data_IF_309127883419
#
_entry.id   IF_309127883419
#
_cell.length_a   1.000
_cell.length_b   1.000
_cell.length_c   1.000
_cell.angle_alpha   90.00
_cell.angle_beta   90.00
_cell.angle_gamma   90.00
#
_symmetry.space_group_name_H-M   'P 1'
#
loop_
_entity.id
_entity.type
_entity.pdbx_description
1 polymer ?
#
# COMPACT_ATOMS: atom_id res chain seq x y z
N UNK A 1 -12.48 9.30 -83.93
CA UNK A 1 -12.71 9.81 -82.53
C UNK A 1 -11.74 10.30 -81.93
N UNK A 2 -11.84 11.30 -80.97
CA UNK A 2 -10.81 12.76 -81.27
C UNK A 2 -10.23 12.38 -79.99
N UNK A 3 -8.64 12.68 -80.15
CA UNK A 3 -7.67 12.64 -79.26
C UNK A 3 -7.59 13.46 -77.73
N UNK A 4 -8.70 14.59 -78.00
CA UNK A 4 -9.33 15.34 -76.61
C UNK A 4 -10.04 14.23 -75.81
N UNK A 5 -10.59 13.29 -75.99
CA UNK A 5 -10.57 12.03 -74.77
C UNK A 5 -10.01 11.25 -74.17
N UNK A 6 -8.63 10.96 -74.64
CA UNK A 6 -7.49 10.27 -74.35
C UNK A 6 -6.23 11.07 -73.57
N UNK A 7 -6.88 12.26 -73.70
CA UNK A 7 -6.31 13.40 -72.83
C UNK A 7 -6.97 13.60 -71.40
N UNK A 8 -8.17 14.11 -71.20
CA UNK A 8 -8.65 13.57 -70.44
C UNK A 8 -8.29 12.41 -69.15
N UNK A 9 -8.64 11.46 -70.00
CA UNK A 9 -8.25 9.89 -69.65
C UNK A 9 -7.19 10.02 -67.86
N UNK A 10 -6.10 10.43 -69.51
CA UNK A 10 -4.43 10.63 -68.43
C UNK A 10 -4.43 11.83 -67.99
N UNK A 11 -5.59 12.97 -67.50
CA UNK A 11 -5.15 14.13 -66.57
C UNK A 11 -5.95 13.50 -65.37
N UNK A 12 -7.14 12.79 -65.76
CA UNK A 12 -7.84 12.17 -64.43
C UNK A 12 -6.94 11.46 -63.79
N UNK A 13 -6.28 10.26 -64.58
CA UNK A 13 -5.56 9.38 -63.76
C UNK A 13 -4.32 9.91 -62.72
N UNK A 14 -3.81 10.85 -63.49
CA UNK A 14 -2.54 12.14 -63.28
C UNK A 14 -3.21 12.86 -61.76
N UNK A 15 -4.39 12.97 -62.18
CA UNK A 15 -4.99 13.72 -60.80
C UNK A 15 -5.45 13.02 -59.48
N UNK A 16 -6.14 11.76 -59.82
CA UNK A 16 -5.86 10.64 -58.95
C UNK A 16 -4.85 9.97 -58.10
N UNK A 17 -3.48 9.61 -59.42
CA UNK A 17 -2.44 9.16 -58.73
C UNK A 17 -1.82 10.16 -57.74
N UNK A 18 -1.93 11.55 -58.00
CA UNK A 18 -1.35 12.85 -57.74
C UNK A 18 -1.96 12.46 -56.08
N UNK A 19 -3.34 12.45 -56.33
CA UNK A 19 -4.30 13.06 -54.94
C UNK A 19 -3.72 11.72 -53.77
N UNK A 20 -4.04 10.54 -54.39
CA UNK A 20 -3.49 9.13 -53.52
C UNK A 20 -2.15 9.36 -53.04
N UNK A 21 -1.37 9.89 -53.70
CA UNK A 21 0.22 10.14 -53.45
C UNK A 21 0.23 11.10 -52.09
N UNK A 22 -0.50 12.30 -52.23
CA UNK A 22 -0.69 12.82 -51.63
C UNK A 22 -1.34 12.75 -50.38
N UNK A 23 -2.22 12.26 -50.11
CA UNK A 23 -3.08 11.32 -49.11
C UNK A 23 -2.18 10.27 -48.30
N UNK A 24 -1.55 9.73 -48.73
CA UNK A 24 -0.62 8.89 -48.23
C UNK A 24 0.66 9.36 -47.49
N UNK A 25 1.02 10.61 -48.62
CA UNK A 25 2.03 11.57 -47.66
C UNK A 25 1.65 11.96 -46.47
N UNK A 26 0.75 12.62 -46.05
CA UNK A 26 -0.03 13.48 -45.40
C UNK A 26 -0.68 12.23 -44.03
N UNK A 27 -0.87 11.15 -44.49
CA UNK A 27 -1.08 9.96 -43.69
C UNK A 27 0.03 9.81 -42.74
N UNK A 28 0.71 9.28 -43.72
CA UNK A 28 2.57 8.91 -42.85
C UNK A 28 3.12 9.71 -42.33
N UNK A 29 2.87 11.28 -42.82
CA UNK A 29 3.55 12.54 -41.76
C UNK A 29 2.81 12.64 -40.58
N UNK A 30 1.27 12.39 -40.40
CA UNK A 30 0.37 11.89 -39.38
C UNK A 30 0.53 10.82 -38.00
N UNK A 31 1.09 9.99 -38.57
CA UNK A 31 1.27 8.76 -38.48
C UNK A 31 3.24 9.13 -37.47
N UNK A 32 3.64 9.50 -38.15
CA UNK A 32 4.95 9.88 -37.69
C UNK A 32 5.02 10.96 -36.58
N UNK A 33 4.52 12.16 -36.95
CA UNK A 33 3.75 13.47 -36.35
C UNK A 33 3.45 12.84 -34.44
N UNK A 34 2.37 12.06 -34.75
CA UNK A 34 2.00 11.15 -33.69
C UNK A 34 3.04 10.69 -32.54
N UNK A 35 3.68 9.84 -34.06
CA UNK A 35 4.88 8.78 -32.90
C UNK A 35 6.06 9.86 -31.99
N UNK A 36 5.99 10.94 -32.63
CA UNK A 36 7.32 11.94 -32.55
C UNK A 36 6.79 12.43 -31.30
N UNK A 37 5.46 12.75 -31.00
CA UNK A 37 4.38 13.23 -29.72
C UNK A 37 4.01 12.29 -28.86
N UNK A 38 4.10 10.99 -29.11
CA UNK A 38 3.70 10.04 -27.85
C UNK A 38 5.23 9.97 -27.13
N UNK A 39 6.29 9.67 -28.25
CA UNK A 39 8.23 9.55 -27.74
C UNK A 39 8.29 10.84 -26.64
N UNK A 40 7.74 11.69 -26.71
CA UNK A 40 7.83 13.14 -25.79
C UNK A 40 7.01 13.24 -24.18
N UNK A 41 6.10 12.03 -23.82
CA UNK A 41 5.75 12.02 -22.58
C UNK A 41 6.06 11.03 -21.94
N UNK A 42 7.50 10.33 -22.25
CA UNK A 42 7.99 9.03 -21.11
C UNK A 42 9.42 9.45 -20.70
N UNK A 43 9.39 10.67 -20.60
CA UNK A 43 11.17 11.06 -19.86
C UNK A 43 10.66 11.48 -18.41
N UNK A 44 10.45 10.96 -17.67
CA UNK A 44 10.39 10.86 -16.10
C UNK A 44 12.00 11.44 -16.00
N UNK A 45 11.81 12.73 -15.77
CA UNK A 45 13.50 14.05 -15.46
C UNK A 45 13.07 13.45 -14.06
N UNK A 46 13.62 12.28 -13.46
CA UNK A 46 13.75 12.98 -12.08
C UNK A 46 14.73 14.25 -11.59
N UNK A 47 14.04 14.80 -11.15
CA UNK A 47 14.94 16.42 -10.66
C UNK A 47 16.21 15.87 -9.32
N UNK A 48 17.04 15.88 -10.41
CA UNK A 48 18.06 15.55 -8.67
C UNK A 48 17.84 16.53 -8.07
N UNK A 49 17.65 17.62 -8.25
CA UNK A 49 17.30 18.81 -7.59
C UNK A 49 16.17 18.70 -6.28
N UNK A 50 15.76 17.44 -5.55
CA UNK A 50 15.32 16.83 -4.55
C UNK A 50 15.91 16.96 -3.34
N UNK A 51 17.68 16.47 -3.55
CA UNK A 51 18.25 16.40 -2.76
C UNK A 51 19.02 17.78 -2.04
N UNK A 52 19.06 19.01 -2.99
CA UNK A 52 19.43 20.15 -2.26
C UNK A 52 18.39 21.25 -2.13
N UNK A 53 17.42 20.56 -1.74
CA UNK A 53 16.14 21.51 -1.66
C UNK A 53 16.12 21.15 -0.22
N UNK A 54 16.37 22.34 1.14
CA UNK A 54 16.01 22.39 2.46
C UNK A 54 14.83 21.85 2.65
N UNK A 55 14.38 20.86 2.94
CA UNK A 55 13.16 20.10 3.64
C UNK A 55 12.00 21.85 4.16
N UNK A 56 10.83 20.93 3.88
CA UNK A 56 9.97 22.40 4.26
C UNK A 56 9.74 22.45 5.32
N UNK A 57 9.59 24.17 6.02
CA UNK A 57 10.24 24.25 7.64
C UNK A 57 9.24 23.30 8.35
N UNK A 58 7.69 22.97 7.89
CA UNK A 58 7.02 22.16 8.45
C UNK A 58 7.76 20.86 9.06
N UNK A 59 8.89 20.21 8.42
CA UNK A 59 9.29 19.25 8.38
C UNK A 59 10.81 19.20 9.52
N UNK A 60 10.92 20.74 9.16
CA UNK A 60 12.49 20.89 10.22
C UNK A 60 12.31 21.17 11.53
N UNK A 61 10.84 20.95 12.37
CA UNK A 61 10.49 21.08 13.33
C UNK A 61 11.10 19.80 14.13
N UNK A 62 12.46 19.98 14.62
CA UNK A 62 12.79 19.26 15.87
C UNK A 62 11.95 18.38 16.92
N UNK A 63 10.80 19.28 16.99
CA UNK A 63 9.49 18.87 18.32
C UNK A 63 9.33 17.46 17.63
N UNK A 64 8.91 17.16 16.69
CA UNK A 64 8.21 16.15 15.87
C UNK A 64 9.01 14.99 16.38
N UNK A 65 10.61 14.93 16.38
CA UNK A 65 11.17 13.99 16.81
C UNK A 65 11.21 13.99 18.13
N UNK A 66 10.80 13.85 19.09
CA UNK A 66 11.03 13.30 20.57
C UNK A 66 12.50 13.64 21.16
N UNK A 67 12.67 14.58 21.79
CA UNK A 67 14.20 14.72 22.44
C UNK A 67 14.59 13.07 23.21
N UNK A 68 15.91 12.91 22.20
CA UNK A 68 16.10 11.12 22.74
C UNK A 68 16.25 11.21 24.53
N UNK A 69 15.38 10.13 24.79
CA UNK A 69 15.48 9.79 26.13
C UNK A 69 16.48 9.15 26.92
N UNK A 70 17.06 10.15 28.17
CA UNK A 70 17.90 10.22 28.59
C UNK A 70 18.15 9.34 29.33
N UNK A 71 17.00 8.18 29.45
CA UNK A 71 16.81 6.95 30.12
C UNK A 71 17.03 5.73 29.16
N UNK A 72 17.51 6.45 27.87
CA UNK A 72 17.77 5.10 27.24
C UNK A 72 19.17 4.88 26.59
N UNK A 73 19.67 3.71 26.82
CA UNK A 73 21.21 3.44 27.48
C UNK A 73 21.59 2.31 26.15
N UNK A 74 22.45 2.53 25.72
CA UNK A 74 23.07 1.67 24.97
C UNK A 74 23.86 0.38 25.76
N UNK A 75 23.43 -0.52 25.54
CA UNK A 75 24.05 -2.05 26.29
C UNK A 75 25.38 -2.49 26.02
N UNK A 76 26.20 -2.23 25.19
CA UNK A 76 27.65 -2.65 24.70
C UNK A 76 27.02 -3.99 23.55
N UNK A 77 27.65 -5.19 24.77
CA UNK A 77 27.58 -6.77 24.16
C UNK A 77 26.50 -7.16 24.90
N UNK A 78 25.82 -6.63 25.52
CA UNK A 78 24.68 -7.70 26.39
C UNK A 78 23.44 -6.99 25.33
N UNK A 79 22.41 -8.15 25.18
CA UNK A 79 20.82 -7.64 24.13
C UNK A 79 19.77 -7.33 25.22
N UNK A 80 19.42 -5.82 24.69
CA UNK A 80 18.34 -4.98 25.30
C UNK A 80 17.49 -5.78 25.93
N UNK A 81 16.71 -4.88 26.78
CA UNK A 81 15.83 -5.36 27.99
C UNK A 81 14.70 -5.67 27.47
N UNK A 82 14.21 -5.67 25.62
CA UNK A 82 12.93 -5.51 25.24
C UNK A 82 13.61 -6.39 23.85
N UNK A 83 14.86 -6.83 23.65
CA UNK A 83 15.02 -8.25 22.59
C UNK A 83 14.20 -9.45 23.01
N UNK A 84 13.69 -10.38 21.94
CA UNK A 84 12.84 -11.82 22.44
C UNK A 84 13.61 -12.39 22.83
N UNK A 85 13.54 -13.13 23.80
CA UNK A 85 14.62 -13.70 24.64
C UNK A 85 14.04 -15.40 23.92
N UNK A 86 13.22 -15.59 23.24
CA UNK A 86 13.42 -16.77 22.63
C UNK A 86 13.55 -15.99 21.21
N UNK A 87 14.05 -16.84 19.94
CA UNK A 87 13.84 -16.21 18.38
C UNK A 87 12.77 -17.05 18.36
N UNK A 88 11.77 -16.40 17.36
CA UNK A 88 10.91 -16.71 16.71
C UNK A 88 11.14 -18.33 15.35
N UNK A 89 10.79 -19.00 15.58
CA UNK A 89 10.86 -19.97 15.27
C UNK A 89 10.25 -20.26 13.80
N UNK A 90 10.84 -20.13 12.35
CA UNK A 90 9.87 -20.31 11.07
C UNK A 90 8.93 -21.49 10.80
N UNK A 91 7.64 -20.88 10.85
CA UNK A 91 7.27 -22.67 10.34
C UNK A 91 7.29 -22.94 8.98
N UNK A 92 6.99 -24.31 8.74
CA UNK A 92 7.48 -24.74 7.41
C UNK A 92 6.07 -24.12 6.41
N UNK A 93 5.59 -23.18 6.14
CA UNK A 93 4.40 -22.19 5.55
C UNK A 93 4.96 -21.15 4.57
N UNK A 94 4.08 -21.01 3.82
CA UNK A 94 4.23 -20.03 2.61
C UNK A 94 4.55 -18.48 3.47
N UNK A 95 5.38 -17.74 2.79
CA UNK A 95 5.73 -16.60 3.29
C UNK A 95 6.32 -16.26 4.81
N UNK A 96 7.02 -17.59 5.23
CA UNK A 96 7.28 -17.74 7.07
C UNK A 96 8.93 -17.04 6.48
N UNK A 97 9.88 -16.29 7.52
CA UNK A 97 10.81 -15.29 6.92
C UNK A 97 11.02 -14.46 5.94
N UNK A 98 10.07 -13.99 5.48
CA UNK A 98 9.28 -13.31 4.26
C UNK A 98 10.01 -13.62 3.13
N UNK A 99 10.24 -15.29 2.70
CA UNK A 99 10.08 -15.66 1.63
C UNK A 99 9.29 -15.34 0.66
N UNK A 100 9.74 -15.39 -0.31
CA UNK A 100 8.74 -14.79 -1.53
C UNK A 100 7.27 -16.25 -1.75
N UNK A 101 6.24 -16.10 -2.02
CA UNK A 101 5.80 -17.16 -2.38
C UNK A 101 5.31 -17.05 -3.89
N UNK A 102 5.53 -17.86 -4.69
CA UNK A 102 5.71 -17.62 -5.94
C UNK A 102 4.40 -19.06 -6.40
N UNK A 103 3.04 -18.00 -7.50
CA UNK A 103 2.14 -19.09 -8.26
C UNK A 103 2.35 -19.28 -9.22
N UNK A 104 2.59 -20.76 -9.14
CA UNK A 104 2.60 -21.24 -11.36
C UNK A 104 2.22 -21.68 -11.53
N UNK A 105 0.70 -22.24 -11.01
CA UNK A 105 -0.39 -22.84 -11.28
C UNK A 105 -1.57 -21.61 -12.39
N UNK A 106 -2.41 -22.11 -13.61
CA UNK A 106 -3.00 -20.88 -14.06
C UNK A 106 -4.05 -20.46 -13.73
N UNK A 107 -4.62 -21.57 -12.65
CA UNK A 107 -5.51 -21.05 -11.92
C UNK A 107 -5.57 -19.98 -10.80
N UNK A 108 -4.65 -20.47 -9.71
CA UNK A 108 -3.66 -19.16 -9.19
C UNK A 108 -3.22 -17.96 -9.63
N UNK A 109 -2.67 -17.76 -10.68
CA UNK A 109 -2.03 -16.75 -11.76
C UNK A 109 -3.31 -15.78 -12.01
N UNK A 110 -4.52 -17.06 -12.42
CA UNK A 110 -6.10 -15.82 -12.42
C UNK A 110 -5.89 -15.24 -11.64
N UNK A 111 -6.37 -15.76 -10.26
CA UNK A 111 -7.20 -15.37 -9.03
C UNK A 111 -6.42 -14.30 -8.78
N UNK A 112 -4.89 -14.69 -8.45
CA UNK A 112 -4.13 -13.33 -8.22
C UNK A 112 -4.34 -12.46 -9.17
N UNK A 113 -4.47 -12.09 -9.83
CA UNK A 113 -4.78 -10.72 -11.61
C UNK A 113 -5.93 -10.85 -10.88
N UNK A 114 -7.13 -11.50 -10.17
CA UNK A 114 -8.27 -10.91 -9.88
C UNK A 114 -8.34 -10.02 -8.79
N UNK A 115 -7.66 -10.92 -7.48
CA UNK A 115 -6.97 -10.43 -6.52
C UNK A 115 -6.43 -9.06 -6.27
N UNK A 116 -5.21 -8.88 -7.24
CA UNK A 116 -4.89 -7.21 -7.33
C UNK A 116 -5.52 -6.43 -7.92
N UNK A 117 -6.61 -6.92 -9.07
CA UNK A 117 -7.26 -5.83 -9.51
C UNK A 117 -8.59 -5.37 -8.37
N UNK A 118 -8.48 -6.42 -7.69
CA UNK A 118 -9.93 -5.81 -6.62
C UNK A 118 -9.21 -5.19 -5.35
N UNK A 119 -8.39 -5.35 -4.89
CA UNK A 119 -7.51 -4.72 -3.98
C UNK A 119 -6.17 -3.94 -3.57
N UNK A 120 -5.73 -4.17 -4.83
CA UNK A 120 -4.56 -3.37 -5.02
C UNK A 120 -3.37 -3.84 -4.84
N UNK A 121 -3.42 -5.19 -4.27
CA UNK A 121 -2.86 -6.32 -3.98
C UNK A 121 -3.03 -8.04 -3.98
N UNK A 122 -1.91 -8.79 -4.25
CA UNK A 122 -2.13 -9.83 -3.92
C UNK A 122 -2.76 -10.68 -3.01
N UNK A 123 -4.19 -10.77 -2.44
CA UNK A 123 -4.92 -11.22 -1.37
C UNK A 123 -5.21 -12.94 -1.30
N UNK A 124 -4.60 -13.37 -2.95
CA UNK A 124 -4.74 -14.61 -2.58
C UNK A 124 -3.84 -15.35 -2.41
N UNK A 125 -2.40 -14.57 -2.58
CA UNK A 125 -1.49 -15.19 -2.09
C UNK A 125 -1.54 -14.67 -0.42
N UNK A 126 -1.94 -13.58 -0.25
CA UNK A 126 -2.29 -13.09 1.18
C UNK A 126 -2.51 -14.31 2.07
N UNK A 127 -4.01 -14.69 1.33
CA UNK A 127 -4.69 -15.56 2.08
C UNK A 127 -3.96 -17.42 2.30
N UNK A 128 -3.00 -17.45 1.89
CA UNK A 128 -2.28 -18.58 2.02
C UNK A 128 -0.70 -18.37 2.97
N UNK A 129 -0.89 -16.99 3.38
CA UNK A 129 0.52 -16.49 4.28
C UNK A 129 -0.28 -16.59 6.00
N UNK A 130 0.41 -17.18 6.55
CA UNK A 130 -0.16 -17.54 8.28
C UNK A 130 0.00 -15.93 8.54
N UNK A 131 -1.28 -15.75 9.43
CA UNK A 131 -1.59 -14.88 10.15
C UNK A 131 -0.45 -14.23 11.40
N UNK A 132 0.53 -15.59 11.59
CA UNK A 132 1.47 -15.31 12.90
C UNK A 132 2.56 -16.08 11.94
N UNK A 133 2.79 -15.32 10.89
CA UNK A 133 3.83 -15.29 10.08
C UNK A 133 5.15 -14.99 10.99
N UNK A 134 6.32 -15.44 10.74
CA UNK A 134 7.36 -14.69 10.79
C UNK A 134 8.40 -14.00 10.11
N UNK A 135 9.08 -12.77 10.63
CA UNK A 135 9.61 -11.62 9.52
C UNK A 135 11.38 -11.86 9.46
N UNK A 136 12.17 -11.54 8.81
CA UNK A 136 13.49 -11.33 8.94
C UNK A 136 13.62 -9.93 9.73
N UNK A 137 14.26 -10.32 10.45
CA UNK A 137 15.06 -9.10 10.67
C UNK A 137 15.69 -7.96 10.15
N UNK A 138 15.82 -6.77 9.78
CA UNK A 138 16.37 -5.97 9.10
C UNK A 138 16.75 -4.76 9.73
N UNK A 139 16.23 -4.22 10.71
CA UNK A 139 17.28 -3.74 12.08
C UNK A 139 18.98 -3.92 11.68
N UNK A 140 19.55 -2.66 12.28
CA UNK A 140 20.86 -2.66 12.05
C UNK A 140 21.23 -3.81 13.79
N UNK A 141 22.06 -4.36 13.50
CA UNK A 141 22.61 -5.22 15.15
C UNK A 141 22.34 -3.77 16.20
N UNK A 142 23.20 -2.95 16.19
CA UNK A 142 23.31 -2.15 17.43
C UNK A 142 21.72 -1.86 18.16
N UNK A 143 20.72 -2.18 17.30
CA UNK A 143 19.29 -1.65 17.65
C UNK A 143 19.36 -2.99 18.50
N UNK A 144 19.26 -4.16 18.77
CA UNK A 144 19.14 -5.07 19.32
C UNK A 144 19.66 -5.33 20.74
N UNK A 145 20.82 -4.02 21.17
CA UNK A 145 21.78 -3.63 22.47
C UNK A 145 21.30 -2.41 23.07
N UNK A 146 20.23 -1.90 23.01
CA UNK A 146 19.67 -0.71 23.85
C UNK A 146 18.56 -0.89 24.57
N UNK A 147 18.86 -0.82 25.86
CA UNK A 147 18.03 -0.91 27.18
C UNK A 147 17.33 0.72 27.44
N UNK A 148 16.05 0.18 27.28
CA UNK A 148 14.65 1.22 27.11
C UNK A 148 14.35 1.59 28.70
N UNK A 149 13.71 2.46 29.07
CA UNK A 149 13.04 2.43 30.51
C UNK A 149 12.30 1.35 30.56
N UNK A 150 11.72 0.62 32.02
CA UNK A 150 11.21 -0.43 32.05
C UNK A 150 9.73 0.32 32.41
N UNK A 151 9.42 1.49 32.74
CA UNK A 151 8.21 2.48 32.62
C UNK A 151 7.82 3.14 31.50
N UNK A 152 7.08 2.28 30.72
CA UNK A 152 6.97 3.28 29.58
C UNK A 152 4.82 3.30 29.46
N UNK A 153 4.87 4.69 28.57
CA UNK A 153 3.63 4.79 28.55
C UNK A 153 2.91 3.83 27.79
N UNK A 154 1.39 3.60 28.02
CA UNK A 154 0.52 2.41 27.65
C UNK A 154 -0.03 3.04 26.05
N UNK A 155 0.05 2.09 25.18
CA UNK A 155 -0.48 2.57 23.77
C UNK A 155 -1.66 2.15 23.38
N UNK A 156 -2.75 2.93 22.16
CA UNK A 156 -3.92 2.68 22.18
C UNK A 156 -3.26 2.70 20.25
N UNK A 157 -3.75 1.47 19.65
CA UNK A 157 -3.04 1.27 18.29
C UNK A 157 -4.75 1.56 17.81
N UNK A 158 -4.74 2.55 16.73
CA UNK A 158 -5.96 2.91 15.64
C UNK A 158 -5.34 2.15 14.83
N UNK A 159 -6.37 1.86 13.90
CA UNK A 159 -6.42 1.09 12.77
C UNK A 159 -7.86 1.39 12.14
N UNK A 160 -7.17 1.93 10.73
CA UNK A 160 -8.62 2.81 9.78
C UNK A 160 -8.68 1.84 8.84
N UNK A 161 -9.36 1.41 8.16
CA UNK A 161 -9.65 0.46 6.72
C UNK A 161 -11.04 1.06 6.49
N UNK A 162 -11.15 0.57 5.16
CA UNK A 162 -12.15 0.86 4.41
C UNK A 162 -11.72 0.16 3.34
N UNK A 163 -12.93 -0.99 3.11
CA UNK A 163 -12.91 -2.21 1.70
C UNK A 163 -11.48 -3.60 1.66
N UNK A 164 -11.36 -3.32 2.85
CA UNK A 164 -9.88 -4.23 3.32
C UNK A 164 -9.62 -5.47 2.78
N UNK A 165 -8.72 -6.08 2.35
CA UNK A 165 -8.69 -7.92 2.19
C UNK A 165 -8.73 -8.43 3.84
N UNK A 166 -9.11 -9.26 4.06
CA UNK A 166 -9.42 -10.00 5.39
C UNK A 166 -8.14 -10.38 5.96
N UNK A 167 -7.34 -11.18 4.91
CA UNK A 167 -6.40 -11.49 5.76
C UNK A 167 -5.02 -10.59 5.73
N UNK A 168 -4.95 -9.52 5.13
CA UNK A 168 -3.99 -8.43 5.50
C UNK A 168 -4.23 -8.12 6.49
N UNK A 169 -5.71 -7.04 6.89
CA UNK A 169 -6.23 -6.28 7.95
C UNK A 169 -5.39 -7.72 9.13
N UNK A 170 -6.27 -8.56 9.26
CA UNK A 170 -6.12 -9.10 10.85
C UNK A 170 -4.66 -9.27 10.70
N UNK A 171 -3.67 -9.71 9.74
CA UNK A 171 -2.63 -10.07 10.13
C UNK A 171 -1.77 -8.43 10.78
N UNK A 172 -2.26 -7.46 10.19
CA UNK A 172 -1.99 -5.92 10.83
C UNK A 172 -2.17 -5.99 13.00
N UNK A 173 -3.15 -6.80 12.76
CA UNK A 173 -4.00 -7.07 14.40
C UNK A 173 -2.97 -8.10 14.91
N UNK A 174 -2.81 -9.05 14.38
CA UNK A 174 -2.26 -10.04 15.10
C UNK A 174 -0.59 -9.25 15.33
N UNK A 175 0.33 -8.79 14.09
CA UNK A 175 1.26 -8.97 14.40
C UNK A 175 1.33 -7.68 15.66
N UNK A 176 0.55 -6.82 16.08
CA UNK A 176 0.73 -5.82 17.17
C UNK A 176 0.94 -6.66 18.70
N UNK A 177 0.00 -7.56 18.27
CA UNK A 177 0.21 -8.16 19.67
C UNK A 177 1.26 -9.36 19.96
N UNK A 178 1.90 -9.89 18.78
CA UNK A 178 2.55 -10.72 18.84
C UNK A 178 4.17 -9.95 19.13
N UNK A 179 4.05 -8.71 18.86
CA UNK A 179 5.69 -7.70 18.51
C UNK A 179 5.77 -6.78 19.26
N UNK A 180 4.44 -6.24 19.83
CA UNK A 180 4.38 -5.56 21.50
C UNK A 180 4.11 -6.25 22.47
N UNK A 181 5.13 -5.74 23.47
CA UNK A 181 4.56 -6.26 24.92
C UNK A 181 3.40 -6.26 25.34
N UNK A 182 2.53 -7.31 26.27
CA UNK A 182 1.21 -7.03 26.50
C UNK A 182 0.86 -5.96 27.38
N UNK A 183 1.74 -5.81 28.31
CA UNK A 183 2.10 -4.41 29.24
C UNK A 183 1.63 -3.15 28.77
N UNK A 184 2.38 -2.59 27.22
CA UNK A 184 2.52 -1.52 27.19
C UNK A 184 0.88 -1.45 25.79
N UNK A 185 0.38 -2.36 25.80
CA UNK A 185 -0.80 -2.39 24.74
C UNK A 185 -1.75 -1.88 25.77
N UNK A 186 -2.91 -1.10 25.63
CA UNK A 186 -4.26 -0.59 26.35
C UNK A 186 -5.07 -1.41 25.42
N UNK A 187 -5.09 -0.79 24.30
CA UNK A 187 -6.23 -1.47 23.04
C UNK A 187 -6.02 -1.51 21.93
N UNK A 188 -6.87 -2.05 20.73
CA UNK A 188 -6.53 -1.81 19.73
C UNK A 188 -7.63 -1.33 19.31
N UNK A 189 -8.21 0.01 18.63
CA UNK A 189 -9.37 0.22 18.02
C UNK A 189 -9.28 0.10 16.44
N UNK A 190 -10.24 -0.73 16.06
CA UNK A 190 -10.52 -0.91 14.46
C UNK A 190 -11.50 0.00 13.89
N UNK A 191 -11.44 1.14 13.74
CA UNK A 191 -12.29 2.18 12.95
C UNK A 191 -12.62 1.67 10.97
N UNK A 192 -14.03 1.12 11.07
CA UNK A 192 -14.03 1.22 9.47
C UNK A 192 -15.15 2.79 9.41
N UNK A 193 -13.91 2.66 8.46
CA UNK A 193 -13.80 4.10 7.07
C UNK A 193 -15.43 3.62 6.26
N UNK A 194 -16.41 3.29 6.80
CA UNK A 194 -17.73 3.02 6.37
C UNK A 194 -17.36 1.55 4.96
N UNK A 195 -16.83 0.34 4.97
CA UNK A 195 -16.81 -0.52 4.49
C UNK A 195 -17.87 -1.20 3.73
N UNK A 196 -18.03 -1.47 2.23
CA UNK A 196 -19.37 -2.35 1.68
C UNK A 196 -19.11 -3.67 1.67
N UNK A 197 -17.92 -4.36 1.79
CA UNK A 197 -17.35 -5.72 1.92
C UNK A 197 -18.33 -6.23 3.23
N UNK A 198 -19.03 -7.58 3.05
CA UNK A 198 -19.46 -8.44 4.07
C UNK A 198 -18.37 -9.00 4.90
N UNK A 199 -17.64 -9.57 4.46
CA UNK A 199 -16.92 -9.96 5.21
C UNK A 199 -15.97 -9.04 6.51
N UNK A 200 -16.51 -7.31 6.22
CA UNK A 200 -15.88 -6.54 7.38
C UNK A 200 -16.79 -6.08 8.22
N UNK A 201 -18.26 -6.85 8.40
CA UNK A 201 -19.13 -6.68 9.26
C UNK A 201 -19.22 -7.50 10.03
N UNK A 202 -20.41 -7.91 10.62
CA UNK A 202 -20.38 -9.25 11.37
C UNK A 202 -19.41 -10.50 11.48
N UNK A 203 -18.86 -10.54 10.40
CA UNK A 203 -17.96 -11.69 10.18
C UNK A 203 -16.63 -11.40 11.25
N UNK A 204 -15.84 -9.89 10.96
CA UNK A 204 -15.32 -9.26 11.57
C UNK A 204 -15.28 -9.21 13.12
N UNK A 205 -16.96 -8.79 13.37
CA UNK A 205 -17.11 -8.60 15.05
C UNK A 205 -16.96 -9.59 15.60
N UNK A 206 -17.70 -10.85 15.28
CA UNK A 206 -17.56 -12.28 15.80
C UNK A 206 -15.72 -13.10 16.23
N UNK A 207 -15.19 -12.60 15.02
CA UNK A 207 -13.52 -12.76 15.51
C UNK A 207 -12.99 -11.69 16.31
N UNK A 208 -13.11 -10.84 16.42
CA UNK A 208 -11.97 -10.18 17.17
C UNK A 208 -12.57 -10.20 18.30
N UNK A 209 -13.34 -11.27 18.94
CA UNK A 209 -14.00 -11.37 20.23
C UNK A 209 -13.04 -12.34 20.80
N UNK A 210 -12.09 -13.04 20.29
CA UNK A 210 -11.11 -13.81 20.62
C UNK A 210 -10.07 -13.02 21.37
N UNK A 211 -10.17 -12.05 21.24
CA UNK A 211 -8.96 -11.08 22.13
C UNK A 211 -9.26 -10.45 23.51
N UNK A 212 -10.35 -11.31 23.94
CA UNK A 212 -10.94 -10.85 24.85
C UNK A 212 -11.14 -9.53 25.41
N UNK A 213 -11.82 -8.78 24.31
CA UNK A 213 -12.02 -7.68 24.71
C UNK A 213 -10.77 -6.46 24.54
N UNK A 214 -9.39 -6.89 24.23
CA UNK A 214 -8.75 -5.77 23.82
C UNK A 214 -8.60 -5.20 22.22
N UNK A 215 -9.47 -5.89 21.59
CA UNK A 215 -9.60 -4.85 20.36
C UNK A 215 -11.17 -4.60 20.23
N UNK A 216 -11.43 -3.51 19.66
CA UNK A 216 -12.59 -3.29 19.81
C UNK A 216 -12.61 -2.43 18.18
N UNK A 217 -14.16 -2.45 17.64
CA UNK A 217 -14.58 -2.02 16.62
C UNK A 217 -15.92 -0.84 16.41
N UNK A 218 -15.31 0.29 15.73
CA UNK A 218 -15.98 0.98 15.71
C UNK A 218 -16.29 1.71 14.37
N UNK A 219 -17.41 1.54 13.75
CA UNK A 219 -18.12 1.87 12.58
C UNK A 219 -18.20 3.71 12.50
N UNK A 220 -16.95 4.33 11.37
CA UNK A 220 -17.49 6.07 11.28
C UNK A 220 -19.10 5.93 10.63
N UNK A 221 -20.40 6.61 11.41
CA UNK A 221 -21.57 7.20 11.15
C UNK A 221 -21.23 8.41 10.81
N UNK A 222 -20.85 8.39 9.28
CA UNK A 222 -21.06 9.84 8.72
C UNK A 222 -22.87 10.41 9.59
N UNK A 223 -22.80 10.97 10.76
CA UNK A 223 -24.22 11.50 10.81
C UNK A 223 -24.21 12.73 10.58
N UNK A 224 -24.39 12.98 9.25
CA UNK A 224 -25.14 14.48 8.89
C UNK A 224 -26.37 14.06 9.29
N UNK A 225 -26.53 14.68 10.43
CA UNK A 225 -27.58 15.93 11.29
C UNK A 225 -26.96 17.28 11.11
N UNK A 226 -27.78 17.59 10.41
CA UNK A 226 -28.50 19.28 10.51
C UNK A 226 -29.87 19.06 11.32
N UNK A 227 -29.32 18.55 12.60
CA UNK A 227 -30.29 19.06 14.18
C UNK A 227 -29.18 18.59 14.84
N UNK A 228 -29.33 19.17 16.13
CA UNK A 228 -28.50 18.97 17.46
C UNK A 228 -28.58 17.79 18.01
N UNK A 229 -27.45 16.52 18.18
CA UNK A 229 -27.55 15.37 18.74
C UNK A 229 -26.13 15.74 19.53
N UNK A 230 -25.55 15.78 20.42
CA UNK A 230 -24.54 14.94 21.02
C UNK A 230 -23.74 14.13 20.35
N UNK A 231 -22.93 14.52 19.57
CA UNK A 231 -21.83 13.42 18.91
C UNK A 231 -21.55 13.05 19.80
N UNK A 232 -21.23 11.26 20.28
CA UNK A 232 -20.47 10.60 20.73
C UNK A 232 -18.86 10.94 19.97
N UNK A 233 -17.98 11.88 20.39
CA UNK A 233 -17.09 11.89 19.76
C UNK A 233 -16.21 10.92 20.94
N UNK A 234 -14.65 9.96 19.60
CA UNK A 234 -14.01 9.48 20.58
C UNK A 234 -12.96 10.43 21.22
N UNK A 235 -13.58 10.69 22.86
CA UNK A 235 -12.75 11.93 23.83
C UNK A 235 -11.67 10.37 24.04
N UNK A 236 -10.49 10.41 23.31
CA UNK A 236 -9.07 9.71 24.04
C UNK A 236 -8.51 10.28 24.66
N UNK A 237 -8.68 9.90 25.61
CA UNK A 237 -8.14 10.25 27.29
C UNK A 237 -6.28 10.18 27.27
#
# INVERSE_FOLDING_TARGET
MSFRRRLIELQWYFRMRLGRVLFVGVFLFLVVFVFLQMRSKNTVTFSGDALDKPLPAAWQDAELAGSVDPNTVFAGEELGNYEPKTPEVPSNQPGEGGAPVLVTDEVGLKESKRAEREYGFNTYVSDMISMNRTIPDIRMEECKHWNYPKTLPTVSVVVVFHNEGWTPLLRTVHSVFLRSPPELIKEVVMVDDYSDKEHLKEKLDKYIKRFNGKVSSLSALFTMSLSGMSGKYVDID
#
